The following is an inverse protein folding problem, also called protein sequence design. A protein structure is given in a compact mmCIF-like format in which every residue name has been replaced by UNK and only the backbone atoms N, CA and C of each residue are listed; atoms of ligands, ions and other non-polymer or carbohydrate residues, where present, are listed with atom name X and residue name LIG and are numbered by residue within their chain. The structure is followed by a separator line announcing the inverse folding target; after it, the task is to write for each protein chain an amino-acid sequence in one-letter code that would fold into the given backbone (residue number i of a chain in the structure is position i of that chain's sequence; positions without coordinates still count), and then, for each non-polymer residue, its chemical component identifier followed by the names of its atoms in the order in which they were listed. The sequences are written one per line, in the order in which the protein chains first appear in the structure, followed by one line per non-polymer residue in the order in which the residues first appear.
data_IF_037673217206
#
_entry.id   IF_037673217206
#
_cell.length_a   1.000
_cell.length_b   1.000
_cell.length_c   1.000
_cell.angle_alpha   90.00
_cell.angle_beta   90.00
_cell.angle_gamma   90.00
#
_symmetry.space_group_name_H-M   'P 1'
#
loop_
_entity.id
_entity.type
_entity.pdbx_description
1 polymer ?
#
# COMPACT_ATOMS: atom_id res chain seq x y z
N UNK A 1 14.56 25.99 -16.59
CA UNK A 1 15.76 25.10 -15.50
C UNK A 1 16.67 24.42 -16.58
N UNK A 2 17.69 24.23 -15.95
CA UNK A 2 18.87 23.14 -17.09
C UNK A 2 18.27 21.88 -16.52
N UNK A 3 18.48 21.18 -17.97
CA UNK A 3 17.88 19.70 -17.68
C UNK A 3 18.07 18.37 -16.69
N UNK A 4 19.71 19.11 -16.44
CA UNK A 4 20.31 18.18 -15.42
C UNK A 4 19.99 18.92 -14.03
N UNK A 5 19.63 20.19 -13.62
CA UNK A 5 19.23 20.40 -12.75
C UNK A 5 17.93 20.06 -11.69
N UNK A 6 16.87 19.81 -13.14
CA UNK A 6 15.79 19.36 -13.03
C UNK A 6 15.38 17.81 -12.84
N UNK A 7 16.38 17.22 -13.42
CA UNK A 7 16.62 15.49 -13.24
C UNK A 7 17.31 15.80 -11.77
N UNK A 8 18.02 16.20 -10.70
CA UNK A 8 19.05 15.88 -9.85
C UNK A 8 17.56 16.17 -8.86
N UNK A 9 16.92 17.52 -8.86
CA UNK A 9 15.84 18.28 -8.08
C UNK A 9 14.83 16.96 -8.42
N UNK A 10 14.45 16.48 -9.33
CA UNK A 10 13.21 15.13 -9.40
C UNK A 10 13.69 14.26 -8.29
N UNK A 11 14.80 13.47 -8.77
CA UNK A 11 15.65 12.57 -8.23
C UNK A 11 15.29 12.77 -6.39
N UNK A 12 16.27 14.20 -5.94
CA UNK A 12 16.61 14.53 -4.39
C UNK A 12 14.92 14.52 -3.87
N UNK A 13 13.64 14.77 -4.56
CA UNK A 13 12.41 14.89 -4.29
C UNK A 13 11.91 13.97 -4.28
N UNK A 14 11.85 12.81 -4.88
CA UNK A 14 11.33 11.60 -5.11
C UNK A 14 12.05 10.63 -3.67
N UNK A 15 13.38 10.72 -3.16
CA UNK A 15 14.12 10.26 -2.62
C UNK A 15 13.69 10.48 -0.79
N UNK A 16 13.36 12.06 -0.53
CA UNK A 16 12.95 12.88 0.08
C UNK A 16 12.02 11.87 0.54
N UNK A 17 10.43 12.38 -0.47
CA UNK A 17 9.37 11.26 -0.67
C UNK A 17 9.33 10.15 -0.26
N UNK A 18 10.27 9.05 -0.50
CA UNK A 18 10.41 8.13 0.01
C UNK A 18 11.13 7.62 1.16
N UNK A 19 11.71 8.70 1.88
CA UNK A 19 12.20 8.33 3.28
C UNK A 19 11.60 9.04 4.64
N UNK A 20 10.22 9.90 4.01
CA UNK A 20 8.94 10.51 4.91
C UNK A 20 8.70 8.88 4.73
N UNK A 21 8.16 8.46 3.36
CA UNK A 21 7.47 7.41 3.79
C UNK A 21 7.95 6.29 4.58
N UNK A 22 9.07 5.73 4.53
CA UNK A 22 9.26 5.05 4.90
C UNK A 22 9.46 5.34 6.78
N UNK A 23 9.87 6.93 6.96
CA UNK A 23 9.44 6.72 8.72
C UNK A 23 8.24 6.47 9.42
N UNK A 24 7.21 6.90 8.19
CA UNK A 24 5.89 6.90 8.46
C UNK A 24 5.56 5.62 8.14
N UNK A 25 5.87 4.48 7.61
CA UNK A 25 5.35 3.15 7.32
C UNK A 25 6.14 2.18 8.88
N UNK A 26 7.08 2.79 8.47
CA UNK A 26 8.19 2.27 10.08
C UNK A 26 7.34 2.34 11.35
N UNK A 27 6.29 3.34 11.38
CA UNK A 27 5.37 3.77 12.63
C UNK A 27 4.49 2.88 12.41
N UNK A 28 3.49 3.03 11.13
CA UNK A 28 2.38 2.42 11.01
C UNK A 28 2.53 0.74 11.33
N UNK A 29 3.54 0.00 10.55
CA UNK A 29 3.52 -1.20 10.36
C UNK A 29 3.87 -1.83 11.80
N UNK A 30 4.89 -1.01 12.58
CA UNK A 30 5.15 -1.18 13.68
C UNK A 30 4.19 -1.37 14.40
N UNK A 31 3.34 -0.40 14.46
CA UNK A 31 1.80 -0.29 15.61
C UNK A 31 1.13 -1.54 14.80
N UNK A 32 0.98 -2.13 13.80
CA UNK A 32 0.13 -3.14 13.04
C UNK A 32 0.67 -4.19 13.50
N UNK A 33 1.73 -4.64 13.87
CA UNK A 33 2.18 -6.18 14.52
C UNK A 33 2.07 -6.37 15.68
N UNK A 34 1.51 -5.45 16.77
CA UNK A 34 1.38 -5.68 18.09
C UNK A 34 -0.10 -4.90 18.24
N UNK A 35 -0.64 -4.34 17.72
CA UNK A 35 -2.21 -3.38 17.96
C UNK A 35 -3.64 -4.21 18.17
N UNK A 36 -3.42 -5.79 18.09
CA UNK A 36 -4.42 -6.85 18.27
C UNK A 36 -4.59 -6.93 18.98
N UNK A 37 -3.17 -7.63 20.05
CA UNK A 37 -3.23 -7.91 21.19
C UNK A 37 -3.03 -7.07 22.24
N UNK A 38 -2.48 -5.74 21.91
CA UNK A 38 -2.86 -4.40 22.72
C UNK A 38 -3.91 -4.11 22.99
N UNK A 39 -5.16 -3.95 21.90
CA UNK A 39 -6.44 -3.77 21.78
C UNK A 39 -7.39 -4.57 22.93
N UNK A 40 -6.88 -6.22 22.58
CA UNK A 40 -7.46 -7.28 23.31
C UNK A 40 -6.96 -6.90 24.94
N UNK A 41 -5.65 -6.69 25.14
CA UNK A 41 -5.35 -6.13 26.56
C UNK A 41 -5.92 -4.79 27.12
N UNK A 42 -6.13 -4.21 26.33
CA UNK A 42 -7.13 -2.85 26.65
C UNK A 42 -8.86 -2.85 26.99
N UNK A 43 -8.97 -4.40 26.38
CA UNK A 43 -10.48 -4.65 27.37
C UNK A 43 -11.65 -4.89 25.85
N UNK A 44 -10.84 -4.65 24.66
CA UNK A 44 -11.53 -4.42 23.25
C UNK A 44 -12.00 -6.69 22.77
N UNK A 45 -13.21 -6.58 23.23
CA UNK A 45 -13.48 -8.08 22.34
C UNK A 45 -12.66 -8.38 20.66
N UNK A 46 -12.90 -9.50 20.40
CA UNK A 46 -12.14 -10.15 19.31
C UNK A 46 -12.87 -9.38 18.13
N UNK A 47 -14.18 -9.51 18.26
CA UNK A 47 -15.09 -8.89 17.00
C UNK A 47 -15.39 -7.41 17.20
N UNK A 48 -15.01 -6.65 17.93
CA UNK A 48 -14.73 -5.71 17.94
C UNK A 48 -13.85 -4.93 17.52
N UNK A 49 -12.53 -5.66 17.70
CA UNK A 49 -11.02 -5.36 17.44
C UNK A 49 -11.14 -5.33 15.16
N UNK A 50 -11.75 -6.81 15.32
CA UNK A 50 -12.01 -7.02 13.63
C UNK A 50 -13.52 -5.79 13.08
N UNK A 51 -14.13 -5.50 13.98
CA UNK A 51 -15.60 -4.46 13.35
C UNK A 51 -14.22 -3.08 13.08
N UNK A 52 -13.45 -2.74 13.83
CA UNK A 52 -12.48 -1.62 14.03
C UNK A 52 -11.67 -1.38 12.62
N UNK A 53 -10.92 -2.44 12.61
CA UNK A 53 -10.23 -2.92 11.96
C UNK A 53 -10.40 -2.73 10.53
N UNK A 54 -12.10 -3.55 9.76
CA UNK A 54 -12.59 -3.83 9.13
C UNK A 54 -13.64 -2.60 8.46
N UNK A 55 -13.82 -1.77 9.64
CA UNK A 55 -14.48 -0.36 9.26
C UNK A 55 -13.33 1.08 9.15
N UNK A 56 -12.04 0.60 9.67
CA UNK A 56 -10.77 1.33 9.54
C UNK A 56 -10.57 1.46 8.10
N UNK A 57 -10.07 0.74 7.57
CA UNK A 57 -9.86 0.09 6.04
C UNK A 57 -11.19 0.85 4.91
N UNK A 58 -12.48 0.02 5.27
CA UNK A 58 -13.50 0.98 4.31
C UNK A 58 -13.33 1.84 4.17
N UNK A 59 -13.72 2.86 5.83
CA UNK A 59 -13.29 4.54 5.77
C UNK A 59 -11.90 4.89 4.98
N UNK A 60 -10.74 4.43 5.29
CA UNK A 60 -9.68 4.85 4.77
C UNK A 60 -10.08 4.80 3.12
N UNK A 61 -10.36 3.61 2.83
CA UNK A 61 -10.59 3.98 1.13
C UNK A 61 -11.46 4.67 0.52
N UNK A 62 -12.76 4.59 0.82
CA UNK A 62 -13.71 5.83 0.86
C UNK A 62 -13.42 6.89 0.95
N UNK A 63 -12.41 7.41 1.89
CA UNK A 63 -12.09 8.73 2.29
C UNK A 63 -11.05 9.32 0.92
N UNK A 64 -10.12 8.31 0.66
CA UNK A 64 -9.39 8.88 -0.80
C UNK A 64 -9.95 9.63 -1.89
N UNK A 65 -11.09 8.34 -2.15
CA UNK A 65 -11.66 9.78 -3.22
C UNK A 65 -12.24 10.86 -3.12
N UNK A 66 -12.45 11.27 -2.00
CA UNK A 66 -13.11 12.68 -1.19
C UNK A 66 -11.80 13.33 -1.14
N UNK A 67 -10.50 12.66 -0.25
CA UNK A 67 -9.96 13.39 -0.45
C UNK A 67 -9.01 13.81 -1.64
N UNK A 68 -8.73 13.08 -2.82
CA UNK A 68 -8.67 13.07 -3.70
C UNK A 68 -9.07 14.39 -4.70
N UNK A 69 -10.34 14.36 -4.54
CA UNK A 69 -11.44 15.29 -5.26
C UNK A 69 -11.09 16.86 -5.19
N UNK A 70 -10.88 16.50 -3.46
CA UNK A 70 -10.73 18.03 -3.02
C UNK A 70 -9.46 18.85 -3.20
N UNK A 71 -8.48 17.85 -2.96
CA UNK A 71 -7.33 18.34 -3.45
C UNK A 71 -6.89 18.68 -4.81
N UNK A 72 -7.54 17.80 -6.02
CA UNK A 72 -7.40 18.38 -7.41
C UNK A 72 -7.95 19.42 -7.58
N UNK A 73 -9.72 19.87 -7.05
CA UNK A 73 -10.11 21.17 -6.96
C UNK A 73 -9.80 22.52 -6.27
N UNK A 74 -8.75 22.29 -4.96
CA UNK A 74 -8.14 23.10 -4.51
C UNK A 74 -6.83 23.24 -4.65
N UNK A 75 -6.02 22.42 -5.32
CA UNK A 75 -4.40 22.55 -5.88
C UNK A 75 -3.71 22.29 -4.51
N UNK A 76 -4.16 22.65 -3.37
CA UNK A 76 -3.61 22.43 -1.92
C UNK A 76 -2.80 21.08 -1.71
N UNK A 77 -2.34 20.09 -2.70
CA UNK A 77 -1.72 18.67 -2.12
C UNK A 77 -1.11 18.92 -0.99
N UNK A 78 0.20 19.99 -0.68
CA UNK A 78 0.84 20.14 0.37
C UNK A 78 0.04 20.31 1.94
N UNK A 79 -1.10 20.89 1.76
CA UNK A 79 -1.99 20.72 3.08
C UNK A 79 -2.40 19.96 3.31
N UNK A 80 -2.70 18.72 2.44
CA UNK A 80 -3.40 17.29 2.73
C UNK A 80 -2.40 16.15 2.65
N UNK A 81 -0.96 16.53 2.48
CA UNK A 81 0.03 15.19 2.73
C UNK A 81 0.27 16.01 3.80
N UNK A 82 0.47 16.82 4.56
CA UNK A 82 1.09 17.35 5.91
C UNK A 82 0.08 17.40 7.11
N UNK A 83 -1.27 17.57 6.77
CA UNK A 83 -2.33 17.55 7.70
C UNK A 83 -2.83 15.96 7.66
N UNK A 84 -2.54 14.87 6.50
CA UNK A 84 -2.50 13.62 6.59
C UNK A 84 -1.20 12.83 7.26
N UNK A 85 -0.22 13.21 7.02
CA UNK A 85 0.73 12.85 8.02
C UNK A 85 1.02 12.78 9.66
N UNK A 86 0.60 14.62 9.80
CA UNK A 86 0.57 14.74 11.36
C UNK A 86 -0.19 13.76 12.09
N UNK A 87 -1.91 13.51 11.72
CA UNK A 87 -2.78 13.09 12.14
C UNK A 87 -2.42 11.65 12.25
N UNK A 88 -1.75 10.92 11.01
CA UNK A 88 -1.28 9.58 11.39
C UNK A 88 -0.14 9.58 12.51
N UNK A 89 0.94 10.13 12.02
CA UNK A 89 2.21 10.53 13.00
C UNK A 89 2.13 10.12 14.27
N UNK A 90 0.86 11.67 15.00
CA UNK A 90 0.18 11.77 16.06
C UNK A 90 -0.48 10.78 16.72
N UNK A 91 -0.97 10.00 15.96
CA UNK A 91 -2.42 9.23 16.28
C UNK A 91 -1.96 7.67 16.78
N UNK A 92 -0.46 7.28 16.53
CA UNK A 92 0.01 5.64 17.03
C UNK A 92 0.61 6.14 17.91
N UNK A 93 1.46 7.11 18.05
CA UNK A 93 2.54 7.34 19.80
C UNK A 93 1.34 7.40 20.73
N UNK A 94 0.40 8.18 20.60
CA UNK A 94 -1.12 8.87 21.11
C UNK A 94 -1.64 7.35 21.72
N UNK A 95 -1.11 6.23 21.81
CA UNK A 95 -1.98 5.01 22.09
C UNK A 95 -1.06 4.35 23.31
N UNK A 96 0.38 4.85 23.34
CA UNK A 96 0.85 4.85 24.48
C UNK A 96 -0.11 5.73 25.81
N UNK A 97 -1.31 6.49 25.43
CA UNK A 97 -1.57 7.42 26.61
C UNK A 97 -2.75 6.44 26.81
N UNK A 98 -3.03 5.43 26.29
CA UNK A 98 -4.54 5.13 26.42
C UNK A 98 -4.20 4.23 27.89
N UNK A 99 -5.64 4.41 28.90
CA UNK A 99 -4.97 3.72 30.29
C UNK A 99 -5.29 2.28 29.97
N UNK A 100 -5.13 1.38 30.69
CA UNK A 100 -5.86 -0.46 31.17
C UNK A 100 -7.83 0.21 30.68
N UNK A 101 -8.32 -0.81 30.17
CA UNK A 101 -9.32 -0.53 29.83
C UNK A 101 -10.06 0.39 29.25
N UNK A 102 -8.70 0.81 28.40
CA UNK A 102 -9.14 2.20 27.36
C UNK A 102 -9.60 2.14 26.02
N UNK A 103 -9.99 0.93 25.71
CA UNK A 103 -10.25 0.49 24.16
C UNK A 103 -10.78 1.24 23.18
N UNK A 104 -11.71 1.98 23.99
CA UNK A 104 -12.87 3.14 22.73
C UNK A 104 -11.62 4.65 22.50
N UNK A 105 -10.80 4.46 23.28
CA UNK A 105 -9.93 5.16 22.93
C UNK A 105 -8.93 5.08 21.45
N UNK A 106 -8.64 3.64 22.38
CA UNK A 106 -7.85 3.06 21.27
C UNK A 106 -8.23 3.13 19.77
N UNK A 107 -9.16 2.82 19.70
CA UNK A 107 -9.95 2.33 18.58
C UNK A 107 -10.38 3.51 17.90
N UNK A 108 -10.29 4.68 18.46
CA UNK A 108 -10.71 5.74 18.24
C UNK A 108 -9.50 6.73 17.37
N UNK A 109 -8.06 6.32 18.65
CA UNK A 109 -6.70 6.44 17.63
C UNK A 109 -6.72 5.63 16.22
N UNK A 110 -7.30 4.35 16.16
CA UNK A 110 -6.88 3.77 15.16
C UNK A 110 -7.62 4.31 13.71
N UNK A 111 -8.61 4.47 13.91
CA UNK A 111 -9.99 4.90 13.33
C UNK A 111 -9.21 6.60 12.83
N UNK A 112 -8.94 7.77 13.72
CA UNK A 112 -8.05 8.60 13.33
C UNK A 112 -6.75 8.29 12.21
N UNK A 113 -6.03 7.50 12.51
CA UNK A 113 -4.47 6.81 11.89
C UNK A 113 -5.18 6.73 10.66
N UNK A 114 -6.12 5.65 10.24
CA UNK A 114 -6.69 5.35 8.78
C UNK A 114 -6.88 6.99 7.96
N UNK A 115 -7.72 7.76 8.51
CA UNK A 115 -8.33 8.85 8.14
C UNK A 115 -7.04 9.63 7.51
N UNK A 116 -6.09 9.98 8.61
CA UNK A 116 -4.68 10.52 8.13
C UNK A 116 -4.32 10.01 6.65
N UNK A 117 -3.99 8.90 6.79
CA UNK A 117 -3.79 7.76 5.61
C UNK A 117 -4.48 8.06 4.45
N UNK A 118 -5.79 8.21 4.84
CA UNK A 118 -7.07 8.65 3.78
C UNK A 118 -6.24 9.47 3.01
N UNK A 119 -6.37 10.46 3.79
CA UNK A 119 -5.99 12.12 3.39
C UNK A 119 -5.00 12.42 2.78
N UNK A 120 -3.75 11.67 3.14
CA UNK A 120 -2.61 12.05 2.38
C UNK A 120 -2.57 11.37 1.16
N UNK A 121 -2.97 9.96 1.23
CA UNK A 121 -2.25 9.32 0.11
C UNK A 121 -2.41 9.35 -1.58
N UNK A 122 -3.57 10.04 -1.62
CA UNK A 122 -3.74 10.61 -3.19
C UNK A 122 -2.95 11.82 -3.72
N UNK A 123 -2.83 12.82 -2.37
CA UNK A 123 -2.27 13.75 -2.75
C UNK A 123 -0.93 13.56 -2.57
N UNK A 124 0.11 12.64 -1.87
CA UNK A 124 1.25 12.19 -1.99
C UNK A 124 1.52 11.55 -3.03
N UNK A 125 0.82 10.99 -3.66
CA UNK A 125 1.17 10.48 -5.24
C UNK A 125 0.74 10.95 -6.27
N UNK A 126 0.02 12.02 -6.21
CA UNK A 126 0.19 13.42 -7.41
C UNK A 126 1.74 14.13 -7.17
N UNK A 127 2.11 14.36 -5.93
CA UNK A 127 3.36 14.72 -5.58
C UNK A 127 4.32 14.78 -6.24
N UNK A 128 4.30 12.92 -6.41
CA UNK A 128 5.50 11.75 -6.54
C UNK A 128 5.40 11.89 -8.25
N UNK A 129 3.69 11.95 -8.62
CA UNK A 129 3.79 11.68 -10.40
C UNK A 129 4.34 12.34 -10.89
N UNK A 130 4.62 13.97 -10.17
CA UNK A 130 5.43 15.05 -11.27
C UNK A 130 6.43 15.22 -11.13
N UNK A 131 7.04 14.49 -10.53
CA UNK A 131 8.73 13.93 -10.20
C UNK A 131 8.95 12.86 -10.83
N UNK A 132 8.29 11.98 -10.56
CA UNK A 132 8.37 10.69 -10.97
C UNK A 132 8.82 10.57 -13.31
N UNK A 133 7.53 11.62 -13.51
CA UNK A 133 7.67 11.73 -15.02
C UNK A 133 8.89 12.76 -15.49
N UNK A 134 9.97 13.15 -14.99
CA UNK A 134 11.51 13.07 -15.41
C UNK A 134 12.53 12.14 -15.58
N UNK A 135 12.01 11.17 -14.08
CA UNK A 135 13.44 10.23 -14.42
C UNK A 135 12.55 8.43 -14.62
N UNK A 136 11.42 8.50 -15.24
CA UNK A 136 10.41 7.46 -15.59
C UNK A 136 9.54 7.49 -14.29
N UNK A 137 8.10 7.34 -14.78
CA UNK A 137 6.95 7.16 -13.88
C UNK A 137 7.14 5.42 -12.85
N UNK A 138 7.42 4.64 -14.08
CA UNK A 138 7.43 3.21 -13.24
C UNK A 138 8.70 3.44 -12.17
N UNK A 139 9.93 3.88 -12.74
CA UNK A 139 11.14 3.85 -11.50
C UNK A 139 10.58 4.59 -10.52
N UNK A 140 10.12 5.94 -10.56
CA UNK A 140 10.26 6.82 -9.68
C UNK A 140 8.93 6.38 -8.70
N UNK A 141 7.79 5.42 -8.42
CA UNK A 141 6.54 4.75 -8.01
C UNK A 141 7.43 3.66 -7.46
N UNK A 142 8.66 3.02 -8.39
CA UNK A 142 9.14 1.53 -7.53
C UNK A 142 9.87 2.01 -7.09
N UNK A 143 11.08 3.25 -6.80
CA UNK A 143 11.87 3.31 -6.16
C UNK A 143 11.40 3.87 -4.78
N UNK A 144 10.25 4.36 -4.62
CA UNK A 144 9.13 5.14 -3.40
C UNK A 144 8.87 3.82 -2.56
N UNK A 145 7.73 2.50 -3.37
CA UNK A 145 7.54 1.46 -2.83
C UNK A 145 9.01 0.71 -2.12
N UNK A 146 9.72 0.83 -2.85
CA UNK A 146 10.95 0.07 -2.47
C UNK A 146 11.32 0.51 -0.66
N UNK A 147 11.43 1.58 -0.43
CA UNK A 147 11.63 2.68 0.72
C UNK A 147 10.16 2.73 1.65
N UNK A 148 8.84 2.20 1.31
CA UNK A 148 7.78 1.89 2.21
C UNK A 148 8.46 0.78 2.29
N UNK A 149 8.49 -0.20 1.51
CA UNK A 149 8.37 -1.81 2.41
C UNK A 149 10.04 -2.00 3.44
N UNK A 150 10.96 -1.26 3.12
CA UNK A 150 11.84 -1.15 4.13
C UNK A 150 11.49 -0.85 5.48
N UNK A 151 10.46 0.72 5.67
CA UNK A 151 10.18 1.46 6.91
C UNK A 151 8.98 -0.21 7.33
N UNK A 152 8.20 -0.41 6.57
CA UNK A 152 7.11 -1.90 6.84
C UNK A 152 8.20 -2.58 7.56
N UNK A 153 9.48 -3.11 7.24
CA UNK A 153 10.28 -4.08 8.01
C UNK A 153 10.67 -3.91 8.70
N UNK A 154 11.60 -2.37 8.90
CA UNK A 154 12.11 -1.40 10.10
C UNK A 154 10.99 -1.23 11.19
N UNK A 155 9.93 -1.54 11.19
CA UNK A 155 8.93 -0.85 12.14
C UNK A 155 8.66 -2.49 13.21
N UNK A 156 8.33 -3.44 12.77
CA UNK A 156 8.25 -4.25 13.98
C UNK A 156 9.17 -4.80 14.09
N UNK A 157 10.47 -4.46 13.31
CA UNK A 157 12.12 -4.82 14.21
C UNK A 157 12.53 -4.45 15.14
N UNK A 158 11.69 -2.74 15.21
CA UNK A 158 12.13 -1.51 15.90
C UNK A 158 11.58 -2.06 17.52
N UNK A 159 10.36 -2.43 17.06
CA UNK A 159 9.51 -3.15 18.67
C UNK A 159 10.05 -4.14 19.48
N UNK A 160 10.88 -5.25 18.76
CA UNK A 160 11.00 -6.42 18.83
C UNK A 160 12.03 -5.67 19.52
N UNK A 161 12.92 -5.18 18.88
CA UNK A 161 14.42 -4.59 19.99
C UNK A 161 14.12 -4.02 21.26
N UNK A 162 12.96 -3.00 21.29
CA UNK A 162 12.18 -1.79 21.86
C UNK A 162 12.16 -3.41 23.80
N UNK A 163 10.97 -4.58 22.58
CA UNK A 163 10.57 -5.58 23.63
C UNK A 163 11.58 -6.50 24.66
N UNK A 164 12.55 -6.39 23.95
CA UNK A 164 14.29 -6.91 24.62
C UNK A 164 15.02 -6.20 25.01
N UNK A 165 14.29 -4.71 24.89
CA UNK A 165 15.80 -3.91 26.10
C UNK A 165 14.57 -3.48 26.74
N UNK A 166 13.91 -2.76 27.06
CA UNK A 166 13.05 -2.35 28.00
C UNK A 166 11.67 -2.91 28.45
N UNK A 167 11.00 -4.09 27.97
CA UNK A 167 10.10 -4.90 28.10
C UNK A 167 9.99 -5.29 29.76
N UNK A 168 8.80 -5.20 30.11
CA UNK A 168 9.08 -5.51 31.89
C UNK A 168 7.53 -6.41 31.28
N UNK A 169 7.41 -7.59 32.90
CA UNK A 169 6.99 -8.69 33.06
C UNK A 169 4.73 -8.22 32.90
N UNK A 170 5.01 -6.88 32.68
CA UNK A 170 3.54 -6.34 32.41
C UNK A 170 3.43 -6.18 30.76
N UNK A 171 2.75 -7.03 29.92
CA UNK A 171 2.91 -7.20 29.16
C UNK A 171 2.01 -5.51 28.10
N UNK A 172 1.11 -5.30 28.48
CA UNK A 172 0.34 -4.09 28.18
C UNK A 172 1.64 -2.45 28.46
N UNK A 173 1.88 -2.49 30.05
CA UNK A 173 3.40 -1.26 29.96
C UNK A 173 3.83 -1.78 28.82
N UNK A 174 4.87 -2.99 28.72
CA UNK A 174 5.61 -3.22 27.00
C UNK A 174 4.79 -2.92 26.11
N UNK A 175 3.72 -2.38 25.60
CA UNK A 175 3.59 -2.60 24.41
C UNK A 175 3.25 -0.58 24.25
N UNK A 176 2.67 -0.15 25.39
CA UNK A 176 2.95 1.31 25.59
C UNK A 176 4.18 1.88 25.53
N UNK A 177 5.06 1.14 25.95
CA UNK A 177 6.52 1.64 25.83
C UNK A 177 6.80 1.63 24.05
N UNK A 178 6.32 0.81 23.80
CA UNK A 178 6.73 -0.04 22.38
C UNK A 178 6.20 1.23 21.50
N UNK A 179 4.84 1.78 21.92
CA UNK A 179 3.87 2.71 21.19
C UNK A 179 4.71 4.11 21.14
N UNK A 180 4.96 4.65 22.47
CA UNK A 180 5.84 5.53 22.93
C UNK A 180 7.32 5.76 22.02
N UNK A 181 7.76 4.66 22.15
CA UNK A 181 9.60 4.80 20.72
C UNK A 181 8.47 4.94 19.62
N UNK A 182 7.66 4.81 19.31
CA UNK A 182 7.34 4.75 17.72
C UNK A 182 7.47 6.97 17.65
N UNK A 183 7.01 7.05 18.18
CA UNK A 183 7.07 9.06 18.58
C UNK A 183 8.44 9.33 17.59
N UNK A 184 9.32 8.57 18.08
CA UNK A 184 10.63 9.15 17.12
C UNK A 184 10.87 8.73 15.62
N UNK A 185 10.25 7.62 15.19
CA UNK A 185 10.09 8.13 13.49
C UNK A 185 9.07 8.72 13.46
N UNK A 186 7.83 8.88 14.03
CA UNK A 186 6.47 10.23 13.64
C UNK A 186 7.34 11.17 13.70
N UNK A 187 7.97 11.81 14.52
CA UNK A 187 8.43 13.12 14.61
C UNK A 187 9.26 13.05 13.49
N UNK A 188 10.30 12.16 12.77
CA UNK A 188 11.16 12.25 11.56
C UNK A 188 9.90 12.63 10.53
N UNK A 189 9.48 11.74 10.86
CA UNK A 189 8.23 11.91 9.30
C UNK A 189 7.50 13.31 9.20
N UNK A 190 7.32 13.46 10.18
CA UNK A 190 6.99 15.24 10.69
C UNK A 190 7.79 16.57 9.87
N UNK A 191 9.39 16.37 10.43
CA UNK A 191 9.91 17.26 9.81
C UNK A 191 10.80 16.92 8.38
N UNK A 192 10.74 15.68 8.07
CA UNK A 192 11.08 15.44 6.63
C UNK A 192 10.16 16.29 5.53
N UNK A 193 8.64 15.95 5.82
CA UNK A 193 7.58 16.34 5.20
C UNK A 193 7.54 18.02 5.17
N UNK A 194 7.64 18.49 6.21
CA UNK A 194 7.59 19.74 6.60
C UNK A 194 9.47 20.41 5.65
N UNK A 195 10.19 19.69 5.72
CA UNK A 195 11.66 19.77 4.90
C UNK A 195 11.28 20.20 3.09
N UNK A 196 10.40 18.80 3.20
CA UNK A 196 10.04 18.64 1.54
C UNK A 196 9.13 19.49 0.89
N UNK A 197 8.40 20.30 1.42
CA UNK A 197 7.34 21.51 1.65
C UNK A 197 8.50 22.89 0.98
N UNK A 198 9.25 23.12 2.44
CA UNK A 198 9.89 24.24 2.49
C UNK A 198 10.37 24.15 1.20
N UNK A 199 11.66 22.97 0.59
CA UNK A 199 12.95 22.43 -0.19
C UNK A 199 11.82 22.84 -1.79
N UNK A 200 10.64 22.51 -1.96
CA UNK A 200 10.09 22.28 -3.15
C UNK A 200 8.46 22.46 -2.92
N UNK A 201 8.13 23.91 -2.75
CA UNK A 201 6.84 24.09 -2.80
C UNK A 201 5.86 24.02 -3.64
N UNK A 202 6.56 24.24 -4.99
CA UNK A 202 5.81 23.89 -6.28
C UNK A 202 6.40 22.62 -6.96
N UNK A 203 6.21 21.08 -6.61
CA UNK A 203 6.46 20.23 -7.15
C UNK A 203 6.39 20.24 -8.69
N UNK A 204 5.31 20.59 -9.44
CA UNK A 204 4.63 21.06 -10.70
C UNK A 204 5.43 21.61 -11.90
N UNK A 205 6.51 22.13 -11.09
CA UNK A 205 7.46 22.44 -11.88
C UNK A 205 8.02 21.30 -12.67
N UNK A 206 8.43 20.18 -11.97
CA UNK A 206 9.50 18.78 -12.92
C UNK A 206 8.58 18.49 -13.90
N UNK A 207 6.87 18.69 -14.12
CA UNK A 207 6.21 17.95 -14.93
C UNK A 207 5.81 19.36 -16.19
N UNK A 208 6.08 19.23 -17.00
CA UNK A 208 6.00 20.39 -17.88
C UNK A 208 4.25 20.70 -18.15
N UNK A 209 3.98 21.87 -17.73
CA UNK A 209 2.08 22.77 -17.91
C UNK A 209 1.67 21.74 -19.46
N UNK A 210 0.86 21.18 -19.63
CA UNK A 210 -0.34 21.13 -20.64
C UNK A 210 -1.44 21.95 -20.27
N UNK A 211 -1.83 23.17 -20.90
CA UNK A 211 -2.39 24.27 -20.86
C UNK A 211 -3.90 23.71 -21.11
N UNK A 212 -4.49 22.91 -20.64
CA UNK A 212 -6.01 22.71 -21.02
C UNK A 212 -6.64 22.48 -19.68
N UNK A 213 -7.55 23.12 -19.17
CA UNK A 213 -7.96 22.69 -18.52
C UNK A 213 -8.92 21.09 -18.24
N UNK A 214 -8.25 20.49 -17.96
CA UNK A 214 -9.39 18.94 -18.18
C UNK A 214 -10.14 18.62 -16.81
N UNK A 215 -11.70 18.02 -17.76
CA UNK A 215 -12.46 17.38 -16.75
C UNK A 215 -12.16 16.18 -16.17
N UNK A 216 -12.48 15.44 -15.38
CA UNK A 216 -11.98 13.96 -15.16
C UNK A 216 -12.84 13.51 -16.12
N UNK A 217 -12.74 12.27 -17.25
CA UNK A 217 -13.68 11.67 -17.86
C UNK A 217 -13.21 10.20 -17.80
N UNK A 218 -14.39 9.37 -17.49
CA UNK A 218 -14.54 7.80 -17.75
C UNK A 218 -13.71 7.62 -19.11
N UNK A 219 -12.87 7.99 -19.69
CA UNK A 219 -12.73 7.37 -20.55
C UNK A 219 -12.21 5.94 -20.69
N UNK A 220 -12.59 5.19 -21.72
CA UNK A 220 -12.42 3.98 -22.16
C UNK A 220 -11.20 3.12 -21.71
N UNK A 221 -9.87 3.48 -21.99
CA UNK A 221 -8.79 3.52 -21.30
C UNK A 221 -8.66 3.16 -19.62
N UNK A 222 -9.14 4.23 -19.36
CA UNK A 222 -9.07 4.34 -17.97
C UNK A 222 -10.34 3.02 -17.13
N UNK A 223 -11.24 3.45 -17.85
CA UNK A 223 -12.59 2.32 -17.17
C UNK A 223 -11.89 0.70 -17.33
N UNK A 224 -11.55 0.54 -18.62
CA UNK A 224 -10.75 -0.52 -18.46
C UNK A 224 -9.55 -1.44 -17.51
N UNK A 225 -8.76 -0.15 -17.19
CA UNK A 225 -7.44 -0.05 -16.47
C UNK A 225 -7.95 -0.48 -15.36
N UNK A 226 -9.12 0.14 -14.47
CA UNK A 226 -9.75 -0.12 -13.69
C UNK A 226 -10.27 -1.45 -13.09
N UNK A 227 -11.36 -2.17 -14.75
CA UNK A 227 -11.72 -3.05 -14.45
C UNK A 227 -10.58 -3.97 -14.45
N UNK A 228 -9.51 -4.14 -15.12
CA UNK A 228 -8.51 -4.92 -14.82
C UNK A 228 -7.88 -4.87 -13.14
N UNK A 229 -7.51 -3.74 -13.05
CA UNK A 229 -7.10 -3.68 -11.60
C UNK A 229 -7.90 -4.44 -10.64
N UNK A 230 -9.26 -4.33 -10.53
CA UNK A 230 -10.43 -4.72 -9.97
C UNK A 230 -10.51 -6.46 -9.60
N UNK A 231 -10.62 -7.29 -10.97
CA UNK A 231 -10.65 -8.07 -11.19
C UNK A 231 -9.10 -8.87 -10.59
N UNK A 232 -7.95 -8.00 -10.69
CA UNK A 232 -6.63 -8.46 -10.22
C UNK A 232 -6.76 -8.51 -8.13
N UNK A 233 -7.30 -7.10 -7.93
CA UNK A 233 -7.30 -7.52 -6.57
C UNK A 233 -8.42 -8.27 -5.95
N UNK A 234 -9.27 -8.58 -6.76
CA UNK A 234 -10.07 -9.42 -6.25
C UNK A 234 -9.91 -11.13 -6.07
N UNK A 235 -9.10 -11.30 -7.11
CA UNK A 235 -8.41 -12.47 -6.98
C UNK A 235 -7.30 -12.56 -6.24
N UNK A 236 -6.78 -11.85 -5.88
CA UNK A 236 -5.39 -11.95 -4.87
C UNK A 236 -5.60 -12.34 -3.55
N UNK A 237 -5.18 -13.34 -2.73
CA UNK A 237 -5.25 -13.33 -1.68
C UNK A 237 -4.98 -12.62 -1.02
N UNK A 238 -5.11 -12.45 0.57
CA UNK A 238 -4.67 -11.43 1.25
C UNK A 238 -3.68 -12.68 2.45
N UNK A 239 -2.37 -12.44 2.35
CA UNK A 239 -1.03 -12.74 2.85
C UNK A 239 -2.14 -13.44 4.53
N UNK A 240 -2.75 -13.36 4.98
CA UNK A 240 -3.59 -13.76 6.32
C UNK A 240 -3.69 -15.46 6.17
N UNK A 241 -4.25 -15.03 5.03
CA UNK A 241 -5.17 -16.67 4.41
C UNK A 241 -3.94 -17.55 4.18
N UNK A 242 -2.73 -17.04 3.45
CA UNK A 242 -2.07 -17.68 3.14
C UNK A 242 -0.64 -18.88 4.70
N UNK A 243 -1.13 -17.29 5.24
CA UNK A 243 -0.61 -17.66 7.05
C UNK A 243 -0.94 -18.88 7.73
N UNK A 244 -2.55 -18.73 7.84
CA UNK A 244 -3.51 -19.57 7.63
C UNK A 244 -3.79 -20.95 7.30
N UNK A 245 -3.77 -21.09 6.07
CA UNK A 245 -3.20 -22.71 5.18
C UNK A 245 -1.97 -23.23 5.88
N UNK A 246 -0.68 -22.47 6.14
CA UNK A 246 0.55 -23.18 5.97
C UNK A 246 0.77 -23.30 7.46
N UNK A 247 -0.43 -22.69 8.21
CA UNK A 247 -0.17 -23.53 9.93
C UNK A 247 -1.09 -24.33 9.86
N UNK A 248 -2.37 -24.42 8.99
CA UNK A 248 -3.55 -25.79 8.97
C UNK A 248 -2.95 -27.20 8.72
N UNK A 249 -1.99 -26.75 7.57
CA UNK A 249 -0.87 -27.79 7.14
C UNK A 249 0.33 -28.43 7.73
N UNK A 250 0.45 -27.63 8.78
CA UNK A 250 2.00 -27.83 9.49
C UNK A 250 3.01 -28.14 8.77
N UNK A 251 2.93 -27.43 7.45
CA UNK A 251 4.14 -27.09 6.74
C UNK A 251 5.18 -26.50 6.85
N UNK A 252 4.89 -25.13 8.40
CA UNK A 252 5.47 -24.08 9.01
C UNK A 252 5.59 -24.35 10.40
N UNK A 253 6.13 -24.46 11.53
CA UNK A 253 6.05 -23.85 12.68
C UNK A 253 6.10 -22.09 12.88
N UNK A 254 4.76 -22.08 13.65
CA UNK A 254 3.79 -20.59 14.17
C UNK A 254 5.63 -19.62 14.15
N UNK A 255 6.73 -20.09 14.20
CA UNK A 255 7.39 -18.88 14.48
C UNK A 255 8.19 -18.63 13.37
N UNK A 256 8.06 -19.59 12.12
CA UNK A 256 8.51 -19.60 10.69
C UNK A 256 7.57 -18.09 10.25
N UNK A 257 6.59 -18.43 10.27
CA UNK A 257 5.36 -17.68 9.37
C UNK A 257 5.52 -15.95 9.64
N UNK A 258 5.99 -15.42 10.45
CA UNK A 258 6.74 -14.23 10.59
C UNK A 258 7.56 -14.40 9.46
N UNK A 259 8.68 -15.21 9.51
CA UNK A 259 9.76 -14.98 8.77
C UNK A 259 9.60 -15.30 7.38
N UNK A 260 8.39 -15.90 7.09
CA UNK A 260 7.76 -15.96 5.55
C UNK A 260 6.95 -14.54 5.25
N UNK A 261 6.60 -14.01 5.71
CA UNK A 261 5.51 -12.56 5.28
C UNK A 261 7.24 -11.53 5.30
N UNK A 262 7.90 -11.76 6.12
CA UNK A 262 9.50 -10.72 6.19
C UNK A 262 9.91 -11.25 4.40
N UNK A 263 9.84 -12.32 4.18
CA UNK A 263 10.30 -13.15 2.82
C UNK A 263 9.47 -12.19 1.84
N UNK A 264 8.57 -12.41 1.95
CA UNK A 264 7.28 -12.16 0.99
C UNK A 264 7.75 -10.73 0.79
N UNK A 265 7.89 -10.10 1.46
CA UNK A 265 8.47 -8.69 1.46
C UNK A 265 9.51 -8.04 1.11
N UNK A 266 10.38 -8.83 1.34
CA UNK A 266 11.90 -8.58 0.26
C UNK A 266 11.49 -8.90 -1.22
N UNK A 267 11.02 -10.03 -1.53
CA UNK A 267 10.40 -10.13 -2.68
C UNK A 267 9.40 -9.13 -3.54
N UNK A 268 8.70 -8.62 -2.79
CA UNK A 268 7.73 -7.76 -2.98
C UNK A 268 8.70 -6.10 -3.71
N UNK A 269 9.50 -5.87 -2.88
CA UNK A 269 10.90 -4.52 -2.70
C UNK A 269 11.65 -4.79 -4.04
N UNK A 270 12.14 -6.43 -3.84
CA UNK A 270 12.93 -6.32 -5.38
C UNK A 270 11.93 -6.43 -6.66
N UNK A 271 10.84 -7.29 -6.73
CA UNK A 271 9.92 -7.17 -7.31
C UNK A 271 9.76 -5.41 -7.83
N UNK A 272 8.95 -5.11 -7.10
CA UNK A 272 8.45 -3.72 -7.03
C UNK A 272 9.72 -2.60 -8.14
N UNK A 273 10.91 -2.73 -7.81
CA UNK A 273 11.85 -1.82 -8.77
C UNK A 273 12.26 -2.97 -9.71
N UNK A 274 12.42 -4.10 -10.11
CA UNK A 274 12.48 -4.86 -11.48
C UNK A 274 11.09 -4.57 -12.46
N UNK A 275 9.72 -4.21 -11.63
CA UNK A 275 8.75 -4.01 -12.57
C UNK A 275 8.75 -2.51 -13.25
N UNK A 276 9.14 -1.85 -12.08
CA UNK A 276 8.96 0.11 -12.40
C UNK A 276 10.14 -0.09 -13.58
N UNK A 277 11.35 -0.20 -13.22
CA UNK A 277 12.22 -0.84 -14.49
C UNK A 277 11.47 -0.49 -15.71
N UNK A 278 10.92 -2.38 -15.88
CA UNK A 278 10.33 -2.87 -17.03
C UNK A 278 9.28 -1.90 -17.57
N UNK A 279 8.06 -1.69 -16.81
CA UNK A 279 7.36 -0.59 -16.80
C UNK A 279 8.01 0.67 -17.63
N UNK A 280 8.57 1.30 -17.58
CA UNK A 280 9.58 2.45 -18.35
C UNK A 280 10.06 2.12 -19.88
N UNK A 281 9.92 0.72 -19.82
CA UNK A 281 10.79 0.72 -21.46
C UNK A 281 9.39 -0.13 -21.81
N UNK A 282 8.47 -0.94 -21.66
CA UNK A 282 7.25 -1.88 -22.15
C UNK A 282 5.55 -1.36 -21.93
N UNK A 283 5.91 0.03 -20.80
CA UNK A 283 4.78 0.32 -20.38
C UNK A 283 3.70 -0.78 -19.42
N UNK A 284 2.30 -0.73 -20.04
CA UNK A 284 1.34 -1.23 -19.49
C UNK A 284 1.14 -3.29 -19.47
N UNK A 285 2.36 -3.55 -20.47
CA UNK A 285 2.62 -4.80 -20.88
C UNK A 285 3.45 -5.29 -19.72
N UNK A 286 4.32 -4.41 -19.01
CA UNK A 286 4.59 -4.73 -17.98
C UNK A 286 3.59 -5.81 -16.78
N UNK A 287 2.78 -4.95 -16.53
CA UNK A 287 1.39 -5.52 -15.91
C UNK A 287 0.77 -6.96 -15.99
N UNK A 288 0.52 -6.80 -17.83
CA UNK A 288 0.60 -8.38 -18.22
C UNK A 288 1.33 -9.63 -17.77
N UNK A 289 2.75 -8.99 -17.97
CA UNK A 289 3.61 -9.73 -17.27
C UNK A 289 3.97 -10.46 -15.65
N UNK A 290 3.84 -9.23 -15.21
CA UNK A 290 3.69 -9.40 -13.62
C UNK A 290 3.10 -10.23 -13.22
N UNK A 291 1.46 -9.84 -13.40
CA UNK A 291 -0.08 -10.79 -13.29
C UNK A 291 0.41 -12.22 -13.82
N UNK A 292 0.22 -12.63 -15.41
CA UNK A 292 0.97 -13.87 -15.78
C UNK A 292 2.03 -14.95 -14.81
N UNK A 293 3.12 -14.21 -14.31
CA UNK A 293 4.13 -14.28 -13.14
C UNK A 293 3.42 -14.91 -11.46
N UNK A 294 2.64 -14.30 -11.27
CA UNK A 294 1.73 -14.09 -9.87
C UNK A 294 0.42 -15.02 -10.12
N UNK A 295 -0.06 -15.49 -11.46
CA UNK A 295 -1.26 -16.29 -11.99
C UNK A 295 -1.76 -17.16 -11.34
N UNK A 296 -0.68 -17.82 -11.10
CA UNK A 296 -0.29 -19.64 -10.19
C UNK A 296 -0.46 -19.44 -8.87
N UNK A 297 0.09 -18.67 -8.12
CA UNK A 297 0.43 -18.50 -6.79
C UNK A 297 -0.54 -19.06 -5.96
N UNK A 298 -1.77 -19.25 -5.93
CA UNK A 298 -2.73 -19.53 -5.75
C UNK A 298 -2.50 -21.42 -5.66
N UNK A 299 -2.13 -21.72 -7.05
CA UNK A 299 -2.35 -23.19 -6.89
C UNK A 299 -1.06 -24.00 -5.97
N UNK A 300 0.01 -23.34 -6.35
CA UNK A 300 1.53 -23.10 -5.21
C UNK A 300 1.08 -23.47 -4.23
N UNK A 301 0.27 -22.55 -3.36
CA UNK A 301 0.08 -22.27 -1.97
C UNK A 301 -1.26 -23.28 -1.09
N UNK A 302 -2.13 -23.50 -1.91
CA UNK A 302 -3.47 -24.29 -1.52
C UNK A 302 -4.07 -25.29 -2.07
N UNK A 303 -3.01 -26.15 -2.83
CA UNK A 303 -3.46 -26.66 -3.34
C UNK A 303 -2.53 -28.04 -2.71
N UNK A 304 -1.36 -27.33 -1.89
CA UNK A 304 -0.77 -28.48 -1.42
C UNK A 304 -0.32 -28.10 0.29
N UNK A 305 0.58 -29.12 1.18
CA UNK A 305 1.05 -28.52 2.17
C UNK A 305 2.40 -28.88 1.90
N UNK A 306 2.97 -28.81 1.07
CA UNK A 306 4.36 -29.36 0.93
C UNK A 306 5.00 -27.63 1.23
N UNK A 307 5.84 -27.40 2.33
CA UNK A 307 7.17 -26.49 2.31
C UNK A 307 7.37 -25.71 1.55
N UNK A 308 7.85 -26.72 0.22
CA UNK A 308 8.83 -26.08 -0.62
C UNK A 308 7.83 -25.30 -1.82
N UNK A 309 6.92 -25.99 -1.61
CA UNK A 309 5.92 -25.47 -2.80
C UNK A 309 5.03 -24.50 -2.62
N UNK A 310 4.74 -24.28 -1.13
CA UNK A 310 4.15 -22.75 -0.63
C UNK A 310 5.59 -21.90 -0.49
N UNK A 311 6.23 -22.18 -0.18
CA UNK A 311 7.29 -20.92 -0.77
C UNK A 311 7.48 -20.29 -1.60
N UNK A 312 7.76 -21.32 -2.53
CA UNK A 312 7.54 -20.81 -4.19
C UNK A 312 6.03 -19.91 -4.56
N UNK A 313 4.92 -20.64 -4.37
CA UNK A 313 3.68 -19.99 -4.47
C UNK A 313 4.10 -18.30 -3.35
N UNK A 314 4.49 -17.77 -2.27
CA UNK A 314 4.63 -16.84 -1.36
C UNK A 314 5.84 -16.22 -2.59
N UNK A 315 6.61 -16.69 -3.00
CA UNK A 315 7.22 -15.56 -3.70
C UNK A 315 6.45 -15.30 -5.43
N UNK A 316 6.02 -16.27 -5.56
CA UNK A 316 5.20 -15.78 -6.88
C UNK A 316 4.34 -14.60 -6.46
N UNK A 317 3.55 -14.87 -5.24
CA UNK A 317 2.57 -14.02 -4.85
C UNK A 317 3.58 -11.99 -4.59
N UNK A 318 4.73 -12.37 -3.59
CA UNK A 318 5.72 -11.55 -3.60
C UNK A 318 5.95 -10.36 -4.97
N UNK A 319 6.43 -11.53 -5.72
CA UNK A 319 6.23 -10.44 -7.13
C UNK A 319 4.90 -9.60 -7.87
N UNK A 320 3.93 -10.76 -7.69
CA UNK A 320 2.78 -9.76 -7.86
C UNK A 320 2.24 -9.47 -7.21
N UNK A 321 2.32 -8.52 -5.69
CA UNK A 321 2.11 -7.20 -5.13
C UNK A 321 3.46 -6.53 -5.38
N UNK A 322 4.40 -6.89 -5.62
CA UNK A 322 5.29 -5.78 -5.92
C UNK A 322 5.43 -4.58 -7.10
N UNK A 323 4.89 -5.74 -8.07
CA UNK A 323 4.88 -4.98 -9.57
C UNK A 323 3.84 -4.38 -9.63
N UNK A 324 2.33 -4.57 -8.88
CA UNK A 324 1.32 -4.25 -8.79
C UNK A 324 1.33 -2.96 -8.14
N UNK A 325 2.08 -3.04 -6.99
CA UNK A 325 1.91 -1.60 -6.09
C UNK A 325 2.74 -0.30 -6.59
N UNK A 326 3.53 -0.52 -7.10
CA UNK A 326 4.68 0.03 -7.98
C UNK A 326 4.19 0.69 -9.36
N UNK A 327 3.60 -0.07 -10.24
CA UNK A 327 3.51 0.02 -11.61
C UNK A 327 1.88 0.22 -11.69
N UNK A 328 1.07 0.13 -11.09
CA UNK A 328 -0.34 0.68 -10.90
C UNK A 328 -0.12 2.22 -10.53
N UNK A 329 0.16 2.65 -9.98
CA UNK A 329 0.36 3.78 -9.71
C UNK A 329 0.86 4.54 -10.93
N UNK A 330 2.04 4.03 -11.52
CA UNK A 330 2.56 4.61 -12.38
C UNK A 330 1.72 4.70 -13.72
N UNK A 331 0.50 3.74 -13.71
CA UNK A 331 -0.18 3.80 -14.91
C UNK A 331 -0.66 4.74 -15.05
N UNK A 332 -1.73 5.34 -13.33
CA UNK A 332 -2.41 5.93 -13.49
C UNK A 332 -2.11 7.42 -14.10
N UNK A 333 -1.07 7.40 -13.44
CA UNK A 333 -0.54 8.37 -13.55
C UNK A 333 -0.22 9.01 -15.09
N UNK A 334 0.27 7.94 -15.75
CA UNK A 334 0.57 8.27 -17.14
C UNK A 334 -1.28 8.42 -18.20
N UNK A 335 -2.29 7.24 -17.47
CA UNK A 335 -4.14 7.72 -18.30
C UNK A 335 -4.55 8.85 -17.76
N UNK A 336 -4.31 9.34 -16.41
CA UNK A 336 -5.33 10.68 -15.92
C UNK A 336 -4.36 11.50 -16.48
N UNK A 337 -5.11 13.25 -16.93
CA UNK A 337 -4.79 14.73 -16.65
C UNK A 337 -3.99 14.86 -15.65
N UNK A 338 -2.86 15.19 -15.92
CA UNK A 338 -1.89 16.37 -14.69
C UNK A 338 -3.43 16.84 -13.78
N UNK A 339 -3.87 17.88 -14.09
CA UNK A 339 -5.04 18.32 -13.44
C UNK A 339 -5.87 17.97 -12.26
N UNK A 340 -6.06 16.41 -12.97
CA UNK A 340 -7.09 15.59 -12.39
C UNK A 340 -6.20 14.26 -11.69
N UNK A 341 -5.40 13.79 -11.03
CA UNK A 341 -4.42 13.18 -10.82
C UNK A 341 -4.82 12.72 -9.60
N UNK A 342 -4.86 13.15 -8.31
CA UNK A 342 -5.49 13.01 -7.15
C UNK A 342 -7.13 12.86 -7.05
N UNK A 343 -7.61 12.94 -8.03
CA UNK A 343 -8.71 12.07 -8.12
C UNK A 343 -8.79 11.10 -8.78
N UNK A 344 -7.93 10.69 -9.81
CA UNK A 344 -7.50 9.55 -10.21
C UNK A 344 -7.17 8.21 -9.63
N UNK A 345 -6.48 9.23 -8.52
CA UNK A 345 -5.40 8.27 -7.53
C UNK A 345 -6.69 7.58 -6.80
N UNK A 346 -7.45 8.85 -6.25
CA UNK A 346 -8.46 8.47 -4.99
C UNK A 346 -9.56 7.18 -5.74
N UNK A 347 -10.01 7.57 -6.52
CA UNK A 347 -10.87 6.54 -7.92
C UNK A 347 -10.30 5.08 -7.44
N UNK A 348 -8.79 5.39 -8.09
CA UNK A 348 -7.52 3.65 -8.02
C UNK A 348 -8.01 3.16 -6.44
N UNK A 349 -8.04 3.77 -5.75
CA UNK A 349 -7.34 2.97 -4.25
C UNK A 349 -8.79 2.78 -3.78
N UNK A 350 -9.73 3.63 -4.14
CA UNK A 350 -11.10 2.84 -3.96
C UNK A 350 -11.43 1.84 -4.57
N UNK A 351 -11.59 2.08 -5.72
CA UNK A 351 -12.13 0.61 -6.74
C UNK A 351 -11.03 -0.82 -5.95
N UNK A 352 -9.70 -0.43 -6.07
CA UNK A 352 -8.84 -1.39 -5.40
C UNK A 352 -9.22 -1.81 -4.17
N UNK A 353 -9.41 -1.26 -3.13
CA UNK A 353 -9.79 -1.04 -1.83
C UNK A 353 -10.96 -2.20 -1.74
N UNK A 354 -12.35 -1.92 -2.72
CA UNK A 354 -13.58 -2.52 -2.67
C UNK A 354 -13.68 -3.55 -2.84
N UNK A 355 -13.02 -4.29 -3.87
CA UNK A 355 -12.63 -5.43 -4.51
C UNK A 355 -11.71 -5.92 -3.85
N UNK A 356 -10.62 -5.56 -3.06
CA UNK A 356 -9.56 -6.59 -2.51
C UNK A 356 -10.52 -6.97 -1.08
N UNK A 357 -11.23 -6.31 -0.74
CA UNK A 357 -12.43 -6.36 0.46
C UNK A 357 -12.96 -7.93 -0.08
N UNK A 358 -13.87 -7.76 -0.98
CA UNK A 358 -14.91 -8.37 -1.61
C UNK A 358 -14.34 -9.62 -1.83
N UNK A 359 -12.96 -9.59 -2.25
CA UNK A 359 -12.01 -11.15 -2.88
C UNK A 359 -12.05 -11.51 -1.37
N UNK A 360 -11.07 -11.19 -0.86
CA UNK A 360 -10.52 -11.00 0.76
C UNK A 360 -11.68 -12.44 1.30
N UNK A 361 -13.06 -11.43 1.38
CA UNK A 361 -13.75 -12.34 1.68
C UNK A 361 -14.55 -13.42 1.59
N UNK A 362 -14.40 -13.26 -0.20
CA UNK A 362 -15.49 -14.89 -0.54
C UNK A 362 -13.85 -15.38 -0.78
N UNK A 363 -12.72 -15.27 -1.03
CA UNK A 363 -11.47 -16.21 -1.05
C UNK A 363 -11.44 -16.76 0.58
N UNK A 364 -12.21 -16.09 1.19
CA UNK A 364 -12.14 -16.52 2.63
C UNK A 364 -13.32 -18.14 2.97
N UNK A 365 -14.07 -17.22 2.64
CA UNK A 365 -15.24 -18.09 2.77
C UNK A 365 -15.34 -19.80 2.04
N UNK A 366 -14.53 -19.34 0.02
CA UNK A 366 -14.22 -20.45 -0.50
C UNK A 366 -13.28 -21.17 0.38
N UNK A 367 -12.15 -21.09 0.75
CA UNK A 367 -11.35 -21.75 1.72
C UNK A 367 -12.21 -23.04 2.27
N UNK A 368 -12.68 -22.08 3.30
CA UNK A 368 -13.54 -23.18 4.54
C UNK A 368 -14.24 -24.49 3.69
N UNK A 369 -15.14 -23.90 2.25
CA UNK A 369 -15.59 -25.18 2.08
C UNK A 369 -15.15 -25.99 0.75
N UNK A 370 -13.88 -25.46 0.34
CA UNK A 370 -12.71 -26.30 -0.36
C UNK A 370 -11.62 -25.45 -1.09
N UNK A 371 -10.41 -25.22 -0.65
CA UNK A 371 -9.60 -24.99 -1.66
C UNK A 371 -9.60 -24.89 -3.01
N UNK A 372 -10.05 -25.71 -3.54
CA UNK A 372 -9.89 -25.93 -4.89
C UNK A 372 -11.04 -24.60 -5.81
N UNK A 373 -11.53 -23.94 -4.86
CA UNK A 373 -12.83 -23.12 -5.11
C UNK A 373 -12.18 -22.16 -5.17
N UNK A 374 -11.59 -21.93 -4.26
CA UNK A 374 -10.57 -20.63 -3.85
C UNK A 374 -9.68 -20.55 -4.99
N UNK A 375 -9.12 -21.39 -5.68
CA UNK A 375 -7.83 -21.62 -6.00
C UNK A 375 -8.24 -21.00 -8.22
N UNK A 376 -9.66 -22.19 -7.78
CA UNK A 376 -10.12 -21.77 -8.75
C UNK A 376 -10.36 -19.94 -9.25
N UNK A 377 -11.41 -19.30 -8.68
CA UNK A 377 -11.80 -18.13 -8.61
C UNK A 377 -10.39 -17.30 -8.25
N UNK A 378 -9.69 -17.49 -7.77
CA UNK A 378 -8.38 -16.48 -7.73
C UNK A 378 -7.82 -16.75 -9.43
N UNK A 379 -7.10 -17.67 -9.64
CA UNK A 379 -7.24 -17.91 -11.31
C UNK A 379 -7.72 -17.62 -12.47
N UNK A 380 -8.74 -17.57 -12.50
CA UNK A 380 -9.78 -16.60 -13.50
C UNK A 380 -9.88 -15.48 -13.09
N UNK A 381 -9.95 -14.81 -11.60
CA UNK A 381 -9.62 -13.33 -12.06
C UNK A 381 -8.41 -12.81 -12.44
N UNK A 382 -7.74 -13.38 -12.33
CA UNK A 382 -6.37 -13.31 -12.66
C UNK A 382 -6.04 -13.55 -14.17
N UNK A 383 -6.50 -14.10 -15.18
CA UNK A 383 -6.48 -14.23 -16.56
C UNK A 383 -7.49 -12.87 -16.85
N UNK A 384 -9.05 -12.61 -15.72
CA UNK A 384 -9.86 -11.63 -16.86
C UNK A 384 -8.63 -10.46 -16.33
N UNK A 385 -8.41 -10.00 -15.19
CA UNK A 385 -7.25 -9.25 -15.17
C UNK A 385 -6.56 -8.59 -16.52
N UNK A 386 -5.70 -10.20 -16.62
CA UNK A 386 -4.68 -9.80 -17.86
C UNK A 386 -5.49 -9.44 -19.35
N UNK A 387 -6.75 -9.79 -19.37
CA UNK A 387 -7.51 -9.84 -20.85
C UNK A 387 -7.80 -8.59 -20.90
N UNK A 388 -8.31 -7.67 -19.56
CA UNK A 388 -8.64 -6.45 -19.62
C UNK A 388 -7.26 -5.39 -19.57
N UNK A 389 -5.93 -5.54 -19.27
CA UNK A 389 -4.85 -5.23 -19.58
C UNK A 389 -4.48 -5.12 -20.96
N UNK A 390 -4.83 -6.37 -21.83
CA UNK A 390 -4.79 -5.76 -23.07
C UNK A 390 -5.69 -5.59 -24.15
N UNK A 391 -7.11 -5.54 -23.48
CA UNK A 391 -8.17 -4.82 -24.36
C UNK A 391 -7.56 -3.14 -24.13
N UNK A 392 -7.22 -2.72 -22.89
CA UNK A 392 -6.78 -1.35 -22.30
C UNK A 392 -5.42 -0.56 -23.52
N UNK A 393 -4.83 -1.89 -23.35
CA UNK A 393 -3.27 -1.81 -24.51
C UNK A 393 -3.51 -1.52 -26.42
N UNK A 394 -5.07 -1.97 -26.21
CA UNK A 394 -5.73 -2.14 -28.02
C UNK A 394 -5.70 -0.76 -27.58
N UNK A 395 -6.95 -0.44 -26.81
CA UNK A 395 -7.36 1.03 -27.43
C UNK A 395 -6.71 1.98 -26.81
N UNK A 396 -5.57 2.26 -26.29
CA UNK A 396 -4.51 3.39 -26.35
C UNK A 396 -3.86 3.17 -27.63
N UNK A 397 -3.71 2.11 -28.66
CA UNK A 397 -3.32 2.35 -29.93
C UNK A 397 -4.25 2.74 -30.96
N UNK A 398 -5.52 2.72 -30.70
CA UNK A 398 -6.50 3.39 -31.94
C UNK A 398 -7.03 4.61 -31.76
N UNK A 399 -6.64 5.13 -30.34
CA UNK A 399 -7.29 6.21 -29.87
C UNK A 399 -5.71 7.70 -29.98
N UNK A 400 -4.67 7.02 -30.44
CA UNK A 400 -3.55 7.73 -30.65
C UNK A 400 -3.29 7.92 -32.69
#
# INVERSE_FOLDING_TARGET
MDKKRALSGAIIFITLMGIVSLFSDMTHEGARSILGEYLNLAGASAATIGFVSGIGELCGYSLRLISGFIADKTKKYWTFVITGYVIQALAIPALALVPEHGWIWACGLVILERIGKAIKKPAKNTLVSFAASEIGTGKGFAYQEFLDQLGAFLGPVLLFVTALVKGTDDLFTTYRISFAVLLVPAMITIALVLTAKIRYPDPEIFEKQEDKPASFEFRKPFVLFMAAICFFAFGFADFTLITLHSANTGAFNESMLSLLYAGAMAVDAFAALFFGWLYDKVGLKALIISTLCSTFFSCFVFMTGNAWLIGAGIILWGIGMGAQESIMKAAVSGIVPRSMRSTGFGIFETGFGIAWFLGSWLLGALYDLNPVYLVTVSVVSQFLAIAFYALCLRCNKTEC
#
